data_IF_222108618785
#
_entry.id   IF_222108618785
#
_cell.length_a   1.000
_cell.length_b   1.000
_cell.length_c   1.000
_cell.angle_alpha   90.00
_cell.angle_beta   90.00
_cell.angle_gamma   90.00
#
_symmetry.space_group_name_H-M   'P 1'
#
loop_
_entity.id
_entity.type
_entity.pdbx_description
1 polymer ?
#
# COMPACT_ATOMS: atom_id res chain seq x y z
N UNK A 1 8.76 -1.10 -22.55
CA UNK A 1 8.63 0.38 -23.10
C UNK A 1 9.74 1.19 -21.58
N UNK A 2 11.04 1.20 -22.11
CA UNK A 2 11.38 2.41 -20.65
C UNK A 2 10.90 3.44 -21.07
N UNK A 3 10.13 4.53 -19.81
CA UNK A 3 9.60 5.83 -20.24
C UNK A 3 10.47 6.12 -20.35
N UNK A 4 11.61 7.08 -21.26
CA UNK A 4 12.86 7.78 -20.77
C UNK A 4 12.31 9.60 -20.01
N UNK A 5 12.88 8.98 -18.83
CA UNK A 5 12.04 10.17 -17.66
C UNK A 5 12.92 11.43 -17.82
N UNK A 6 14.27 11.40 -18.67
CA UNK A 6 14.93 12.79 -18.64
C UNK A 6 14.17 13.68 -20.32
N UNK A 7 13.38 13.16 -20.95
CA UNK A 7 12.39 13.49 -22.19
C UNK A 7 11.22 14.71 -22.05
N UNK A 8 10.68 13.60 -20.41
CA UNK A 8 9.70 14.76 -20.19
C UNK A 8 9.42 15.83 -19.76
N UNK A 9 8.63 16.99 -20.15
CA UNK A 9 8.83 18.09 -19.19
C UNK A 9 8.03 18.09 -18.27
N UNK A 10 8.63 19.88 -17.38
CA UNK A 10 8.20 19.52 -15.99
C UNK A 10 6.46 19.34 -15.39
N UNK A 11 5.76 20.37 -16.69
CA UNK A 11 4.45 20.20 -16.14
C UNK A 11 3.92 18.09 -16.60
N UNK A 12 4.27 17.59 -17.01
CA UNK A 12 4.40 16.18 -17.32
C UNK A 12 4.97 15.53 -16.23
N UNK A 13 6.00 15.69 -15.56
CA UNK A 13 6.71 15.22 -14.29
C UNK A 13 5.97 15.30 -13.18
N UNK A 14 5.26 16.89 -13.38
CA UNK A 14 4.05 16.96 -12.09
C UNK A 14 2.80 16.42 -12.28
N UNK A 15 2.45 16.04 -13.42
CA UNK A 15 1.19 15.41 -13.60
C UNK A 15 1.48 13.44 -12.85
N UNK A 16 2.60 13.46 -13.56
CA UNK A 16 3.15 11.80 -13.00
C UNK A 16 3.10 11.77 -11.45
N UNK A 17 3.85 12.94 -10.96
CA UNK A 17 4.04 12.66 -9.30
C UNK A 17 2.83 12.72 -8.74
N UNK A 18 2.01 13.19 -8.71
CA UNK A 18 0.69 13.37 -8.52
C UNK A 18 -0.27 12.55 -8.71
N UNK A 19 -0.33 11.34 -9.71
CA UNK A 19 -0.93 10.34 -10.14
C UNK A 19 -0.16 9.06 -9.49
N UNK A 20 1.06 9.12 -9.13
CA UNK A 20 2.32 8.17 -8.14
C UNK A 20 1.39 8.18 -6.74
N UNK A 21 1.93 9.50 -6.17
CA UNK A 21 1.05 9.96 -5.34
C UNK A 21 -0.36 9.16 -4.60
N UNK A 22 -1.46 9.42 -5.65
CA UNK A 22 -2.52 9.10 -5.67
C UNK A 22 -2.50 7.58 -5.94
N UNK A 23 -1.97 6.61 -6.56
CA UNK A 23 -1.65 5.09 -6.61
C UNK A 23 -1.08 4.78 -4.95
N UNK A 24 -0.15 5.13 -4.89
CA UNK A 24 0.85 4.54 -3.41
C UNK A 24 -0.70 4.95 -1.97
N UNK A 25 -1.04 6.09 -2.24
CA UNK A 25 -2.37 6.66 -1.03
C UNK A 25 -3.18 4.75 -1.12
N UNK A 26 -3.71 5.30 -2.49
CA UNK A 26 -4.34 4.13 -2.45
C UNK A 26 -4.07 2.55 -1.89
N UNK A 27 -2.87 2.30 -2.35
CA UNK A 27 -2.03 0.79 -2.08
C UNK A 27 -1.94 0.76 -0.75
N UNK A 28 -1.15 2.19 0.02
CA UNK A 28 -1.21 1.81 1.50
C UNK A 28 -2.37 1.42 1.97
N UNK A 29 -3.56 2.88 1.77
CA UNK A 29 -4.91 2.05 2.49
C UNK A 29 -5.31 0.68 2.21
N UNK A 30 -5.12 -0.04 1.31
CA UNK A 30 -5.77 -1.23 0.94
C UNK A 30 -4.86 -2.28 1.82
N UNK A 31 -3.76 -1.86 2.30
CA UNK A 31 -3.16 -2.81 2.42
C UNK A 31 -3.26 -2.71 4.23
N UNK A 32 -3.53 -1.60 4.52
CA UNK A 32 -3.89 -1.48 5.91
C UNK A 32 -4.98 -2.15 6.58
N UNK A 33 -6.51 -1.77 5.73
CA UNK A 33 -7.38 -2.63 5.53
C UNK A 33 -7.67 -4.06 5.84
N UNK A 34 -6.90 -4.71 5.04
CA UNK A 34 -6.65 -6.20 4.68
C UNK A 34 -5.93 -6.51 5.99
N UNK A 35 -5.03 -5.52 6.47
CA UNK A 35 -4.18 -5.91 8.23
C UNK A 35 -5.30 -5.81 8.78
N UNK A 36 -6.11 -4.93 9.29
CA UNK A 36 -7.07 -4.90 10.13
C UNK A 36 -7.93 -6.20 10.17
N UNK A 37 -8.32 -6.60 9.03
CA UNK A 37 -8.94 -7.84 9.01
C UNK A 37 -8.70 -9.04 9.38
N UNK A 38 -6.86 -9.31 8.73
CA UNK A 38 -5.93 -10.18 9.34
C UNK A 38 -6.14 -10.11 10.85
N UNK A 39 -6.00 -9.35 11.89
CA UNK A 39 -5.55 -8.92 12.71
C UNK A 39 -7.25 -9.63 13.97
N UNK A 40 -7.64 -9.16 13.20
CA UNK A 40 -9.62 -9.55 13.58
C UNK A 40 -9.17 -11.27 13.41
N UNK A 41 -9.43 -11.67 12.08
CA UNK A 41 -8.89 -13.49 12.22
C UNK A 41 -8.36 -14.19 13.08
N UNK A 42 -6.81 -13.13 13.42
CA UNK A 42 -5.78 -14.02 14.59
C UNK A 42 -6.64 -13.90 15.92
N UNK A 43 -7.59 -12.89 16.20
CA UNK A 43 -7.89 -12.54 17.53
C UNK A 43 -9.08 -13.33 17.86
N UNK A 44 -9.67 -13.81 16.78
CA UNK A 44 -11.08 -14.66 16.63
C UNK A 44 -10.67 -16.24 16.45
N UNK A 45 -9.57 -16.48 16.13
CA UNK A 45 -8.87 -17.76 16.12
C UNK A 45 -8.15 -17.82 17.83
N UNK A 46 -7.12 -16.82 18.80
CA UNK A 46 -7.49 -17.05 19.65
C UNK A 46 -8.52 -17.28 21.04
N UNK A 47 -9.43 -16.73 20.49
CA UNK A 47 -10.65 -16.04 21.72
C UNK A 47 -11.37 -17.51 21.25
N UNK A 48 -10.97 -18.64 20.94
CA UNK A 48 -11.19 -20.11 20.90
C UNK A 48 -10.65 -20.65 21.47
N UNK A 49 -9.08 -20.40 22.21
CA UNK A 49 -8.21 -21.31 23.28
C UNK A 49 -8.61 -20.38 24.71
N UNK A 50 -8.94 -19.31 24.53
CA UNK A 50 -9.52 -18.29 25.92
C UNK A 50 -10.87 -18.80 26.71
N UNK A 51 -10.49 -19.80 27.74
CA UNK A 51 -11.77 -20.23 28.21
C UNK A 51 -12.07 -18.90 29.62
N UNK A 52 -13.27 -18.64 29.60
CA UNK A 52 -14.01 -17.87 30.80
C UNK A 52 -14.61 -19.54 31.64
N UNK A 53 -14.33 -19.08 32.93
CA UNK A 53 -14.88 -19.85 33.72
C UNK A 53 -16.34 -19.93 33.66
N UNK A 54 -16.81 -20.59 33.22
CA UNK A 54 -18.88 -20.70 33.15
C UNK A 54 -18.87 -22.46 32.52
N UNK A 55 -19.85 -22.76 32.70
CA UNK A 55 -20.53 -24.01 32.40
C UNK A 55 -21.19 -23.72 30.81
N UNK A 56 -20.00 -24.05 29.98
CA UNK A 56 -20.84 -24.05 28.57
C UNK A 56 -21.22 -25.40 28.02
N UNK A 57 -22.29 -25.81 28.08
CA UNK A 57 -23.08 -27.11 27.48
C UNK A 57 -22.99 -27.47 26.25
N UNK A 58 -22.01 -26.91 24.94
CA UNK A 58 -20.98 -26.86 24.27
C UNK A 58 -20.09 -26.57 23.87
N UNK A 59 -19.23 -27.29 23.51
CA UNK A 59 -17.51 -26.75 23.47
C UNK A 59 -17.69 -27.15 21.82
N UNK A 60 -17.81 -28.08 21.12
CA UNK A 60 -17.49 -28.80 20.36
C UNK A 60 -17.74 -28.02 18.87
N UNK A 61 -19.09 -27.16 18.77
CA UNK A 61 -18.93 -26.49 17.81
C UNK A 61 -19.41 -25.01 18.22
N UNK A 62 -19.07 -23.60 16.91
CA UNK A 62 -19.01 -22.51 17.17
C UNK A 62 -19.60 -22.02 16.08
N UNK A 63 -20.42 -20.69 15.98
CA UNK A 63 -20.89 -19.90 15.17
C UNK A 63 -19.66 -18.93 13.79
N UNK A 64 -19.95 -19.68 12.68
CA UNK A 64 -18.84 -18.69 12.43
C UNK A 64 -19.47 -17.99 10.99
N UNK A 65 -19.23 -16.81 11.27
CA UNK A 65 -19.65 -15.21 9.94
C UNK A 65 -18.78 -16.10 8.59
N UNK A 66 -19.02 -16.10 7.66
CA UNK A 66 -18.71 -16.85 6.76
C UNK A 66 -19.07 -15.22 5.48
N UNK A 67 -19.50 -14.29 5.76
CA UNK A 67 -20.21 -13.08 4.61
C UNK A 67 -21.31 -13.42 4.69
N UNK A 68 -21.87 -11.72 4.06
CA UNK A 68 -23.05 -11.59 3.51
C UNK A 68 -24.51 -11.75 4.53
N UNK A 69 -23.88 -11.88 5.62
CA UNK A 69 -25.11 -12.07 6.81
C UNK A 69 -25.33 -13.47 7.39
N UNK A 70 -24.50 -14.59 6.62
CA UNK A 70 -24.77 -15.81 6.75
C UNK A 70 -23.79 -15.88 7.84
N UNK A 71 -24.54 -16.79 8.91
CA UNK A 71 -23.77 -17.28 9.78
C UNK A 71 -23.62 -19.21 9.75
N UNK A 72 -22.28 -19.88 10.02
CA UNK A 72 -22.69 -21.17 9.53
C UNK A 72 -21.96 -21.93 10.94
N UNK A 73 -22.90 -22.93 11.67
CA UNK A 73 -22.12 -23.55 12.71
C UNK A 73 -21.15 -24.49 12.30
N UNK A 74 -20.28 -24.49 12.96
CA UNK A 74 -18.66 -25.14 12.69
C UNK A 74 -18.00 -26.19 13.89
N UNK A 75 -17.64 -27.34 13.66
CA UNK A 75 -16.51 -27.50 14.66
C UNK A 75 -15.31 -26.66 14.58
N UNK A 76 -15.13 -26.51 16.30
CA UNK A 76 -13.87 -25.87 16.48
C UNK A 76 -12.52 -25.73 15.88
N UNK A 77 -12.11 -27.15 15.56
CA UNK A 77 -11.18 -27.71 14.32
C UNK A 77 -11.79 -27.05 12.69
N UNK A 78 -12.60 -26.66 12.48
CA UNK A 78 -13.18 -26.52 11.34
C UNK A 78 -13.22 -24.87 11.15
N UNK A 79 -13.49 -24.43 11.93
CA UNK A 79 -13.40 -23.10 12.38
C UNK A 79 -11.90 -22.66 12.76
N UNK A 80 -11.35 -23.06 13.26
CA UNK A 80 -9.69 -22.47 13.18
C UNK A 80 -8.82 -22.91 11.81
N UNK A 81 -9.49 -24.15 10.79
CA UNK A 81 -8.99 -24.23 9.74
C UNK A 81 -9.55 -23.51 8.57
N UNK A 82 -10.34 -22.70 8.70
CA UNK A 82 -11.36 -22.05 8.13
C UNK A 82 -10.67 -20.25 8.29
N UNK A 83 -10.49 -20.09 9.59
CA UNK A 83 -9.42 -18.43 9.78
C UNK A 83 -8.22 -18.91 9.50
N UNK A 84 -7.45 -20.00 9.53
CA UNK A 84 -6.26 -20.23 9.01
C UNK A 84 -6.01 -20.06 7.53
N UNK A 85 -6.90 -20.29 6.51
CA UNK A 85 -7.04 -20.26 5.20
C UNK A 85 -7.11 -19.10 4.78
N UNK A 86 -7.86 -18.29 5.83
CA UNK A 86 -8.50 -16.80 5.21
C UNK A 86 -7.37 -15.96 5.95
N UNK A 87 -6.65 -16.07 6.81
CA UNK A 87 -5.69 -15.13 6.91
C UNK A 87 -4.16 -15.79 6.01
N UNK A 88 -4.19 -16.85 5.71
CA UNK A 88 -3.22 -16.65 4.54
C UNK A 88 -3.21 -16.41 3.68
N UNK A 89 -4.76 -16.55 2.82
CA UNK A 89 -5.01 -15.51 1.77
C UNK A 89 -4.94 -14.26 2.07
N UNK A 90 -5.15 -13.35 2.83
CA UNK A 90 -5.02 -12.01 3.29
C UNK A 90 -3.40 -11.64 3.17
N UNK A 91 -2.62 -12.91 3.52
CA UNK A 91 -1.30 -12.49 3.69
C UNK A 91 -0.74 -12.46 2.36
N UNK A 92 -1.09 -13.50 1.59
CA UNK A 92 -0.80 -13.53 0.28
C UNK A 92 -1.22 -12.46 -0.54
N UNK A 93 -2.59 -11.64 -0.46
CA UNK A 93 -2.56 -10.53 -1.00
C UNK A 93 -2.06 -9.43 -1.00
N UNK A 94 -1.65 -9.24 0.48
CA UNK A 94 -0.81 -8.03 0.65
C UNK A 94 0.75 -8.24 0.46
N UNK A 95 1.22 -9.46 -0.01
CA UNK A 95 2.52 -9.91 -0.64
C UNK A 95 2.67 -9.62 -1.77
N UNK A 96 1.69 -9.54 -2.39
CA UNK A 96 1.69 -9.72 -3.67
C UNK A 96 1.47 -7.83 -4.15
N UNK A 97 1.43 -6.63 -3.09
CA UNK A 97 0.95 -5.74 -3.47
C UNK A 97 2.22 -4.67 -3.07
N UNK A 98 2.61 -5.63 -1.92
CA UNK A 98 4.04 -4.76 -1.76
C UNK A 98 5.08 -4.63 -2.14
N UNK A 99 5.80 -5.45 -2.91
CA UNK A 99 6.40 -5.06 -4.19
C UNK A 99 5.63 -3.93 -5.25
N UNK A 100 4.74 -3.68 -5.72
CA UNK A 100 4.43 -2.74 -6.54
C UNK A 100 4.34 -1.71 -5.25
N UNK A 101 4.07 -1.56 -4.40
CA UNK A 101 4.14 -0.15 -3.60
C UNK A 101 5.52 0.06 -3.96
N UNK A 102 6.60 -0.45 -3.50
CA UNK A 102 7.84 -0.45 -3.65
C UNK A 102 8.33 -0.03 -4.67
N UNK A 103 8.29 -0.32 -6.23
CA UNK A 103 8.42 -0.01 -6.81
C UNK A 103 7.70 1.56 -8.19
N UNK A 104 6.49 1.69 -7.10
CA UNK A 104 5.72 2.59 -7.30
C UNK A 104 6.55 4.12 -6.28
N UNK A 105 6.92 3.66 -5.50
CA UNK A 105 7.76 4.64 -4.78
C UNK A 105 9.26 5.25 -5.51
N UNK A 106 9.81 4.07 -5.97
CA UNK A 106 10.90 4.24 -6.36
C UNK A 106 10.88 5.11 -7.46
N UNK A 107 9.57 4.46 -8.70
CA UNK A 107 9.45 5.49 -9.27
C UNK A 107 8.99 6.85 -9.14
N UNK A 108 8.30 7.19 -7.92
CA UNK A 108 8.14 8.50 -7.68
C UNK A 108 9.44 9.18 -7.65
N UNK A 109 10.51 8.65 -6.74
CA UNK A 109 11.68 9.16 -6.17
C UNK A 109 12.41 9.78 -7.36
N UNK A 110 12.63 8.88 -8.41
CA UNK A 110 13.39 8.86 -9.67
C UNK A 110 12.84 10.33 -10.62
N UNK A 111 10.95 9.94 -10.10
CA UNK A 111 10.68 11.44 -11.32
C UNK A 111 11.32 12.64 -10.17
N UNK A 112 11.12 12.91 -8.87
CA UNK A 112 11.67 13.70 -8.13
C UNK A 112 12.72 14.19 -8.72
N UNK A 113 13.75 13.72 -8.34
CA UNK A 113 14.80 13.61 -8.88
C UNK A 113 14.97 14.23 -10.42
N UNK A 114 14.42 13.63 -11.23
CA UNK A 114 14.56 14.41 -12.27
C UNK A 114 14.58 15.71 -12.58
N UNK A 115 13.15 15.87 -11.96
CA UNK A 115 12.76 17.33 -11.97
C UNK A 115 13.44 18.43 -11.04
N UNK A 116 14.47 18.08 -9.69
CA UNK A 116 14.96 18.89 -9.18
C UNK A 116 15.93 19.12 -9.91
N UNK A 117 16.85 18.11 -11.03
CA UNK A 117 18.15 17.93 -12.13
C UNK A 117 17.22 19.23 -13.01
N UNK A 118 16.04 19.17 -13.69
CA UNK A 118 15.54 20.19 -14.78
C UNK A 118 15.84 21.91 -14.27
N UNK A 119 15.02 21.75 -12.77
CA UNK A 119 14.78 23.11 -12.53
C UNK A 119 15.99 23.83 -12.10
N UNK A 120 17.43 22.75 -11.50
CA UNK A 120 18.73 23.34 -11.12
C UNK A 120 19.69 24.09 -12.80
N UNK A 121 19.09 23.19 -13.85
CA UNK A 121 19.21 23.39 -14.94
C UNK A 121 18.78 24.70 -15.46
N UNK A 122 17.91 24.91 -15.70
CA UNK A 122 17.06 26.08 -15.81
C UNK A 122 17.57 27.63 -15.10
N UNK A 123 17.44 27.29 -13.85
CA UNK A 123 18.21 28.15 -13.01
C UNK A 123 19.62 28.89 -13.14
N UNK A 124 20.66 28.17 -13.85
CA UNK A 124 22.14 28.21 -14.19
C UNK A 124 21.87 28.88 -15.38
N UNK A 125 21.11 28.62 -16.54
CA UNK A 125 20.93 29.17 -18.03
C UNK A 125 19.97 30.24 -17.70
N UNK A 126 19.24 30.75 -16.47
CA UNK A 126 19.58 32.39 -16.36
C UNK A 126 20.35 33.34 -15.71
N UNK A 127 20.80 32.36 -14.93
CA UNK A 127 22.15 33.30 -14.50
C UNK A 127 23.58 33.56 -15.80
N UNK A 128 23.70 32.90 -16.45
CA UNK A 128 24.43 33.19 -17.94
C UNK A 128 23.88 34.34 -18.33
N UNK A 129 22.88 35.05 -18.53
CA UNK A 129 22.19 35.94 -19.43
C UNK A 129 22.35 37.29 -19.17
N UNK A 130 22.68 37.87 -17.84
CA UNK A 130 23.03 38.62 -17.34
C UNK A 130 24.02 39.09 -16.83
N UNK A 131 25.26 38.79 -17.08
CA UNK A 131 26.82 38.93 -17.14
C UNK A 131 27.20 39.55 -17.98
N UNK A 132 26.87 39.81 -19.29
CA UNK A 132 27.29 40.10 -20.89
C UNK A 132 26.69 41.71 -21.00
N UNK A 133 27.36 42.40 -20.11
CA UNK A 133 27.29 44.42 -20.83
C UNK A 133 28.74 44.79 -20.04
N UNK A 134 29.65 44.91 -20.87
CA UNK A 134 30.65 46.29 -20.41
C UNK A 134 29.97 47.28 -20.84
N UNK A 135 30.04 48.22 -19.84
CA UNK A 135 30.88 49.55 -18.72
C UNK A 135 31.72 49.93 -20.18
N UNK A 136 31.14 51.11 -20.71
CA UNK A 136 31.71 52.55 -21.16
C UNK A 136 32.88 52.47 -22.40
N UNK A 137 31.70 53.37 -23.38
CA UNK A 137 33.03 54.62 -23.79
C UNK A 137 31.93 56.03 -24.41
#
# INVERSE_FOLDING_TARGET
>A
MAVNLTDLSLPQLEGLKTQLDQEIEFLTSSISQLKVVQTKYVEAKDSLNMYVPGSLNDVETVLVDVGTGYYVEKKVDDAKAFFKRKIDFLTKQIEKIQPALQEKHAMKQAVIEVMNVKIQQLQQSQQSSQVVGPTKA
#
